data_IF_823365517863
#
_entry.id   IF_823365517863
#
_cell.length_a   1.000
_cell.length_b   1.000
_cell.length_c   1.000
_cell.angle_alpha   90.00
_cell.angle_beta   90.00
_cell.angle_gamma   90.00
#
_symmetry.space_group_name_H-M   'P 1'
#
loop_
_entity.id
_entity.type
_entity.pdbx_description
1 polymer ?
#
# COMPACT_ATOMS: atom_id res chain seq x y z
N UNK A 1 -59.77 32.45 11.78
CA UNK A 1 -58.78 31.52 12.65
C UNK A 1 -58.08 32.13 13.02
N UNK A 2 -57.92 32.33 14.48
CA UNK A 2 -57.21 32.79 15.39
C UNK A 2 -56.06 32.91 15.18
N UNK A 3 -55.22 34.30 15.53
CA UNK A 3 -53.65 34.34 15.00
C UNK A 3 -52.41 33.28 16.35
N UNK A 4 -53.03 32.76 17.17
CA UNK A 4 -52.71 31.79 17.99
C UNK A 4 -52.47 30.08 17.25
N UNK A 5 -53.83 29.92 17.00
CA UNK A 5 -54.29 28.48 15.98
C UNK A 5 -53.28 28.45 14.79
N UNK A 6 -52.95 29.58 13.89
CA UNK A 6 -51.82 30.06 12.80
C UNK A 6 -50.62 29.67 13.67
N UNK A 7 -50.12 30.20 14.62
CA UNK A 7 -48.65 30.38 15.24
C UNK A 7 -48.33 28.48 16.00
N UNK A 8 -49.49 27.84 16.32
CA UNK A 8 -49.04 26.69 16.92
C UNK A 8 -48.91 25.80 15.72
N UNK A 9 -49.98 26.27 14.51
CA UNK A 9 -49.42 24.87 13.36
C UNK A 9 -48.80 25.27 12.41
N UNK A 10 -48.35 26.38 12.14
CA UNK A 10 -46.50 26.86 12.07
C UNK A 10 -44.95 25.97 12.25
N UNK A 11 -45.54 25.85 14.28
CA UNK A 11 -44.04 25.15 14.61
C UNK A 11 -44.76 23.70 14.75
N UNK A 12 -45.56 23.40 14.63
CA UNK A 12 -45.84 22.00 14.77
C UNK A 12 -45.40 21.05 13.29
N UNK A 13 -45.28 22.28 12.19
CA UNK A 13 -44.56 22.12 10.70
C UNK A 13 -43.16 22.02 10.77
N UNK A 14 -42.88 23.26 11.38
CA UNK A 14 -41.47 23.60 11.37
C UNK A 14 -40.17 22.19 11.99
N UNK A 15 -41.30 21.45 13.57
CA UNK A 15 -40.46 20.27 14.15
C UNK A 15 -40.64 18.90 13.57
N UNK A 16 -41.93 19.55 12.80
CA UNK A 16 -41.89 17.40 11.74
C UNK A 16 -41.16 17.60 10.51
N UNK A 17 -41.03 19.27 9.94
CA UNK A 17 -40.05 18.83 9.03
C UNK A 17 -38.70 18.81 9.37
N UNK A 18 -38.29 19.17 10.33
CA UNK A 18 -36.92 18.89 11.16
C UNK A 18 -36.46 18.02 11.52
N UNK A 19 -37.60 16.80 11.70
CA UNK A 19 -37.81 15.89 12.25
C UNK A 19 -37.38 14.36 11.31
N UNK A 20 -37.85 14.89 10.17
CA UNK A 20 -37.93 14.32 9.17
C UNK A 20 -36.54 14.55 8.25
N UNK A 21 -36.07 15.92 8.18
CA UNK A 21 -34.59 15.74 8.06
C UNK A 21 -33.50 15.32 8.88
N UNK A 22 -33.75 15.38 10.21
CA UNK A 22 -32.93 14.15 11.00
C UNK A 22 -32.71 13.08 10.76
N UNK A 23 -33.52 12.00 10.64
CA UNK A 23 -34.45 10.68 10.03
C UNK A 23 -33.19 10.28 8.60
N UNK A 24 -33.50 11.20 7.86
CA UNK A 24 -33.06 11.15 6.34
C UNK A 24 -31.60 11.24 7.11
N UNK A 25 -31.29 11.92 7.09
CA UNK A 25 -29.48 12.26 7.68
C UNK A 25 -28.86 11.38 8.62
N UNK A 26 -29.38 10.85 9.66
CA UNK A 26 -28.96 9.79 9.99
C UNK A 26 -28.96 8.06 9.36
N UNK A 27 -29.85 8.02 8.63
CA UNK A 27 -30.30 6.75 8.28
C UNK A 27 -28.76 6.57 6.90
N UNK A 28 -28.94 8.24 6.23
CA UNK A 28 -27.88 7.91 5.02
C UNK A 28 -26.37 8.02 5.76
N UNK A 29 -26.33 8.47 7.05
CA UNK A 29 -24.66 8.16 7.68
C UNK A 29 -25.10 6.73 7.83
N UNK A 30 -25.90 6.27 8.62
CA UNK A 30 -26.04 4.26 9.04
C UNK A 30 -25.64 3.81 7.63
N UNK A 31 -25.83 4.03 6.62
CA UNK A 31 -25.39 3.56 5.38
C UNK A 31 -24.04 3.72 4.94
N UNK A 32 -23.92 4.62 4.48
CA UNK A 32 -21.96 5.41 4.92
C UNK A 32 -21.23 4.25 5.84
N UNK A 33 -21.67 3.84 7.31
CA UNK A 33 -21.02 3.28 8.30
C UNK A 33 -21.09 1.90 8.24
N UNK A 34 -22.22 1.02 7.79
CA UNK A 34 -22.70 -0.27 7.10
C UNK A 34 -21.42 -0.21 5.95
N UNK A 35 -21.85 0.37 4.70
CA UNK A 35 -20.47 -0.01 3.82
C UNK A 35 -19.12 0.12 3.84
N UNK A 36 -18.59 1.31 4.86
CA UNK A 36 -17.55 1.29 5.24
C UNK A 36 -16.48 0.27 6.03
N UNK A 37 -17.72 -0.54 6.99
CA UNK A 37 -17.77 -2.04 7.78
C UNK A 37 -17.56 -2.73 6.82
N UNK A 38 -18.26 -2.77 5.67
CA UNK A 38 -17.62 -4.03 4.82
C UNK A 38 -16.80 -3.78 4.00
N UNK A 39 -16.34 -2.75 3.58
CA UNK A 39 -15.15 -2.69 3.03
C UNK A 39 -14.09 -2.30 4.11
N UNK A 40 -14.20 -2.53 4.98
CA UNK A 40 -12.89 -2.92 6.04
C UNK A 40 -12.63 -4.25 6.43
N UNK A 41 -14.21 -5.00 6.41
CA UNK A 41 -13.92 -6.43 6.58
C UNK A 41 -13.49 -6.84 5.36
N UNK A 42 -13.09 -6.46 4.34
CA UNK A 42 -13.15 -7.05 3.05
C UNK A 42 -11.58 -6.78 3.16
N UNK A 43 -10.70 -5.41 3.49
CA UNK A 43 -9.56 -5.50 3.56
C UNK A 43 -9.17 -6.02 4.45
N UNK A 44 -9.35 -6.55 5.74
CA UNK A 44 -8.88 -7.50 6.57
C UNK A 44 -9.25 -8.78 6.34
N UNK A 45 -9.77 -9.35 5.16
CA UNK A 45 -9.58 -10.71 5.20
C UNK A 45 -8.72 -10.88 3.86
N UNK A 46 -8.76 -10.11 2.57
CA UNK A 46 -7.73 -9.36 2.05
C UNK A 46 -6.23 -9.95 2.70
N UNK A 47 -5.85 -8.94 3.45
CA UNK A 47 -4.81 -9.19 4.39
C UNK A 47 -4.08 -10.22 4.69
N UNK A 48 -5.23 -10.75 5.83
CA UNK A 48 -5.17 -11.85 6.04
C UNK A 48 -4.33 -13.13 5.22
N UNK A 49 -5.09 -13.25 4.12
CA UNK A 49 -5.05 -13.93 3.13
C UNK A 49 -3.74 -13.86 2.70
N UNK A 50 -3.09 -13.02 2.28
CA UNK A 50 -1.53 -12.11 1.66
C UNK A 50 -0.33 -12.30 2.61
N UNK A 51 -0.80 -12.70 4.45
CA UNK A 51 0.06 -13.08 5.13
C UNK A 51 0.08 -14.70 5.67
N UNK A 52 -1.11 -15.25 5.04
CA UNK A 52 -0.49 -16.90 4.60
C UNK A 52 0.04 -17.48 3.62
N UNK A 53 -0.83 -16.57 2.16
CA UNK A 53 0.26 -16.89 1.19
C UNK A 53 1.72 -16.86 0.99
N UNK A 54 2.28 -15.80 1.74
CA UNK A 54 3.52 -14.85 1.63
C UNK A 54 4.48 -16.23 1.41
N UNK A 55 5.61 -15.78 0.26
CA UNK A 55 6.53 -16.65 -0.59
C UNK A 55 7.37 -16.27 0.67
N UNK A 56 8.40 -16.97 1.55
CA UNK A 56 9.79 -17.23 2.28
C UNK A 56 11.06 -16.96 1.19
N UNK A 57 11.24 -16.02 1.03
CA UNK A 57 12.83 -15.37 0.52
C UNK A 57 13.88 -15.18 1.90
N UNK A 58 15.01 -15.08 0.86
CA UNK A 58 16.18 -14.20 1.45
C UNK A 58 16.24 -12.89 1.34
N UNK A 59 15.91 -12.29 2.59
CA UNK A 59 16.42 -10.70 2.37
C UNK A 59 17.82 -10.32 2.74
N UNK A 60 18.54 -9.45 1.70
CA UNK A 60 19.66 -8.84 2.06
C UNK A 60 19.45 -7.54 1.97
N UNK A 61 20.49 -6.66 1.79
CA UNK A 61 20.93 -5.42 1.37
C UNK A 61 21.92 -5.14 0.56
N UNK A 62 22.23 -4.00 -0.02
CA UNK A 62 23.09 -3.64 -1.11
C UNK A 62 23.25 -1.86 -1.13
N UNK A 63 24.15 -1.75 -1.70
CA UNK A 63 24.50 -0.07 -1.89
C UNK A 63 24.71 -0.04 -3.24
N UNK A 64 24.07 1.13 -3.40
CA UNK A 64 24.46 1.40 -4.93
C UNK A 64 25.56 2.21 -5.54
N UNK A 65 26.80 0.98 -5.05
CA UNK A 65 28.34 1.48 -5.20
C UNK A 65 29.06 0.28 -6.62
N UNK A 66 30.07 0.69 -7.31
CA UNK A 66 30.93 0.11 -8.41
C UNK A 66 31.26 -1.13 -7.51
N UNK A 67 31.69 -1.71 -6.67
CA UNK A 67 31.59 -3.02 -6.25
C UNK A 67 30.84 -3.88 -5.76
N UNK A 68 29.42 -3.39 -5.74
CA UNK A 68 28.14 -4.29 -5.13
C UNK A 68 27.43 -4.71 -6.07
N UNK A 69 27.25 -3.30 -7.46
CA UNK A 69 26.62 -3.35 -8.70
C UNK A 69 27.21 -3.66 -10.10
N UNK A 70 27.03 -3.19 -10.85
CA UNK A 70 27.90 -2.89 -12.33
C UNK A 70 28.28 -1.47 -12.04
N UNK A 71 29.27 -1.00 -13.63
CA UNK A 71 29.66 0.07 -14.11
C UNK A 71 28.77 1.03 -13.72
N UNK A 72 27.20 1.03 -13.38
CA UNK A 72 25.83 2.38 -13.67
C UNK A 72 25.34 1.89 -12.66
N UNK A 73 26.06 1.98 -10.79
CA UNK A 73 25.24 2.12 -9.84
C UNK A 73 24.07 3.03 -9.88
N UNK A 74 24.19 4.33 -10.39
CA UNK A 74 22.71 4.65 -10.07
C UNK A 74 21.86 4.53 -11.61
N UNK A 75 21.94 3.48 -11.96
CA UNK A 75 20.85 3.08 -13.13
C UNK A 75 20.41 1.55 -12.42
N UNK A 76 19.28 1.53 -11.95
CA UNK A 76 18.50 -0.04 -11.74
C UNK A 76 17.88 -0.56 -13.18
N UNK A 77 18.28 -1.54 -13.01
CA UNK A 77 17.68 -2.94 -14.01
C UNK A 77 16.74 -2.75 -14.97
N UNK A 78 15.40 -1.63 -14.17
CA UNK A 78 14.48 -1.17 -15.31
C UNK A 78 14.69 0.06 -15.82
N UNK A 79 15.90 0.80 -15.46
CA UNK A 79 16.61 2.02 -16.16
C UNK A 79 16.11 2.79 -15.68
N UNK A 80 15.59 3.05 -14.33
CA UNK A 80 15.18 3.44 -13.40
C UNK A 80 16.78 4.28 -13.06
N UNK A 81 16.54 5.60 -12.64
CA UNK A 81 18.18 6.44 -12.43
C UNK A 81 17.60 6.74 -10.91
N UNK A 82 18.84 6.94 -10.09
CA UNK A 82 18.68 6.90 -8.32
C UNK A 82 19.62 7.83 -8.46
N UNK A 83 19.28 8.57 -6.89
CA UNK A 83 20.43 9.30 -6.34
C UNK A 83 20.86 8.42 -4.99
N UNK A 84 22.37 8.07 -5.34
CA UNK A 84 23.11 6.71 -4.62
C UNK A 84 23.42 7.55 -3.25
N UNK A 85 23.33 9.12 -2.62
CA UNK A 85 22.98 9.27 -1.47
C UNK A 85 21.37 9.32 -0.66
N UNK A 86 20.47 8.96 -1.36
CA UNK A 86 19.28 9.05 -0.70
C UNK A 86 18.59 7.78 -0.80
N UNK A 87 19.62 6.65 -1.48
CA UNK A 87 18.93 5.19 -1.95
C UNK A 87 17.51 4.48 -1.05
N UNK A 88 18.19 4.59 0.04
CA UNK A 88 17.31 4.17 1.20
C UNK A 88 15.56 4.50 0.87
N UNK A 89 15.29 6.06 0.72
CA UNK A 89 14.09 6.87 0.91
C UNK A 89 13.42 6.28 -0.34
N UNK A 90 14.00 5.37 -1.21
CA UNK A 90 12.86 5.17 -2.47
C UNK A 90 11.98 3.93 -2.30
N UNK A 91 12.36 2.98 -1.14
CA UNK A 91 12.23 1.69 -0.70
C UNK A 91 12.01 0.93 -2.21
N UNK A 92 13.21 0.99 -2.52
CA UNK A 92 13.56 0.11 -3.86
C UNK A 92 14.16 -0.94 -3.94
N UNK A 93 13.77 -2.56 -4.30
CA UNK A 93 14.35 -3.52 -4.55
C UNK A 93 14.85 -4.54 -5.57
N UNK A 94 15.97 -5.36 -5.18
CA UNK A 94 16.19 -5.98 -6.60
C UNK A 94 15.51 -7.25 -6.03
N UNK A 95 15.41 -7.93 -7.07
CA UNK A 95 14.76 -9.51 -7.15
C UNK A 95 15.70 -10.37 -7.75
N UNK A 96 15.64 -11.70 -7.25
CA UNK A 96 16.42 -12.88 -8.00
C UNK A 96 15.24 -13.13 -9.47
N UNK A 97 16.36 -13.63 -10.56
CA UNK A 97 15.75 -13.62 -11.67
C UNK A 97 14.40 -14.39 -11.92
N UNK A 98 14.64 -15.81 -10.86
CA UNK A 98 13.29 -16.61 -11.05
C UNK A 98 12.17 -15.89 -10.46
N UNK A 99 11.78 -14.69 -10.03
CA UNK A 99 10.78 -14.07 -9.62
C UNK A 99 10.11 -13.50 -10.61
N UNK A 100 10.67 -13.17 -11.23
CA UNK A 100 10.38 -12.20 -12.40
C UNK A 100 9.56 -12.65 -13.79
N UNK A 101 8.68 -12.28 -13.83
CA UNK A 101 7.78 -13.03 -15.25
C UNK A 101 8.60 -13.18 -16.31
N UNK A 102 9.62 -12.45 -16.67
CA UNK A 102 10.42 -12.61 -18.23
C UNK A 102 11.48 -13.95 -17.46
N UNK A 103 11.20 -14.66 -16.34
CA UNK A 103 12.06 -15.45 -16.47
C UNK A 103 11.03 -16.60 -15.25
N UNK A 104 9.52 -17.02 -16.10
CA UNK A 104 9.41 -17.77 -15.11
C UNK A 104 8.27 -17.38 -13.56
N UNK A 105 8.56 -16.10 -13.13
CA UNK A 105 8.16 -15.98 -12.07
C UNK A 105 7.24 -15.43 -12.00
N UNK A 106 6.97 -14.29 -11.17
CA UNK A 106 5.37 -14.11 -10.70
C UNK A 106 5.29 -12.26 -10.62
N UNK A 107 6.49 -11.79 -10.61
CA UNK A 107 6.68 -10.04 -10.55
C UNK A 107 7.21 -9.64 -11.86
N UNK A 108 6.29 -7.97 -11.78
CA UNK A 108 7.29 -7.26 -12.88
C UNK A 108 7.68 -5.92 -12.53
N UNK A 109 8.76 -5.62 -12.97
CA UNK A 109 9.27 -4.12 -12.00
C UNK A 109 7.82 -3.50 -12.23
N UNK A 110 8.38 -2.48 -11.13
CA UNK A 110 6.78 -1.54 -11.14
C UNK A 110 6.29 -1.86 -9.80
N UNK A 111 6.42 -3.86 -9.82
CA UNK A 111 5.13 -4.30 -8.82
C UNK A 111 5.67 -3.98 -7.39
N UNK A 112 4.91 -3.63 -6.62
CA UNK A 112 5.08 -3.37 -4.99
C UNK A 112 4.56 -4.98 -3.99
N UNK A 113 5.75 -4.91 -2.85
CA UNK A 113 5.67 -6.58 -2.44
C UNK A 113 5.73 -5.89 -1.10
N UNK A 114 5.04 -6.30 -0.21
CA UNK A 114 4.90 -6.21 1.21
C UNK A 114 6.11 -7.65 1.95
N UNK A 115 6.89 -6.96 2.12
CA UNK A 115 7.97 -7.11 3.34
C UNK A 115 7.96 -7.50 4.60
N UNK A 116 7.95 -8.97 5.57
CA UNK A 116 7.54 -9.36 6.82
C UNK A 116 8.58 -10.05 7.11
N UNK A 117 9.14 -9.72 8.75
CA UNK A 117 10.00 -11.05 9.35
C UNK A 117 11.25 -10.16 8.87
N UNK A 118 11.72 -8.92 8.66
CA UNK A 118 13.00 -8.57 8.48
C UNK A 118 13.66 -7.94 9.61
N UNK A 119 14.56 -8.17 10.23
CA UNK A 119 15.30 -7.44 11.35
C UNK A 119 14.86 -5.60 10.90
N UNK A 120 13.92 -5.08 11.06
CA UNK A 120 13.84 -3.58 11.49
C UNK A 120 13.54 -3.00 9.56
N UNK A 121 13.44 -3.97 8.72
CA UNK A 121 12.90 -3.44 7.44
C UNK A 121 11.49 -3.37 6.82
N UNK A 122 10.76 -4.03 7.82
CA UNK A 122 9.34 -4.37 7.54
C UNK A 122 8.58 -3.14 6.67
N UNK A 123 7.62 -3.54 5.44
CA UNK A 123 7.56 -2.26 4.72
C UNK A 123 7.04 -2.91 3.02
N UNK A 124 6.47 -2.32 2.65
CA UNK A 124 6.11 -1.82 1.29
C UNK A 124 7.18 -1.66 0.21
N UNK A 125 7.90 -2.23 -0.92
CA UNK A 125 8.85 -1.77 -1.71
C UNK A 125 8.44 -2.44 -3.17
N UNK A 126 9.06 -1.33 -3.36
CA UNK A 126 8.65 -1.41 -5.17
C UNK A 126 10.08 -2.35 -6.23
N UNK A 127 9.69 -2.86 -6.65
CA UNK A 127 10.49 -4.06 -7.53
C UNK A 127 11.19 -3.32 -8.74
N UNK A 128 12.71 -2.93 -8.49
CA UNK A 128 13.08 -2.10 -9.90
C UNK A 128 14.51 -2.71 -10.22
N UNK A 129 14.73 -3.46 -9.67
CA UNK A 129 16.39 -3.99 -9.94
C UNK A 129 16.15 -5.60 -9.76
N UNK A 130 17.00 -6.24 -10.50
CA UNK A 130 17.19 -7.46 -10.33
C UNK A 130 18.77 -8.15 -10.67
N UNK A 131 18.86 -9.57 -9.25
CA UNK A 131 19.84 -9.36 -8.83
C UNK A 131 20.65 -10.58 -10.01
N UNK A 132 21.91 -10.82 -9.66
CA UNK A 132 22.99 -12.18 -10.64
C UNK A 132 22.16 -13.65 -10.84
N UNK A 133 22.34 -14.12 -11.48
CA UNK A 133 21.86 -15.36 -12.35
C UNK A 133 22.12 -15.92 -11.01
N UNK A 134 22.83 -16.20 -10.17
CA UNK A 134 23.28 -17.18 -9.38
C UNK A 134 22.90 -17.48 -7.95
N UNK A 135 21.60 -16.09 -7.70
CA UNK A 135 20.54 -16.23 -6.60
C UNK A 135 19.16 -16.81 -7.10
N UNK A 136 18.20 -17.46 -6.39
CA UNK A 136 17.83 -17.90 -5.99
C UNK A 136 16.90 -17.47 -5.06
N UNK A 137 15.35 -17.12 -4.90
CA UNK A 137 14.37 -17.03 -3.84
C UNK A 137 15.29 -16.11 -3.25
N UNK A 138 15.32 -15.14 -3.57
CA UNK A 138 16.03 -13.84 -2.82
C UNK A 138 15.90 -12.49 -3.54
N UNK A 139 15.71 -11.36 -2.21
CA UNK A 139 15.33 -9.94 -2.24
C UNK A 139 16.75 -9.54 -1.95
N UNK A 140 17.17 -8.31 -2.47
CA UNK A 140 18.33 -7.18 -2.21
C UNK A 140 17.42 -6.03 -2.11
N UNK A 141 17.60 -5.49 -0.64
CA UNK A 141 16.75 -3.98 -0.34
C UNK A 141 17.91 -2.71 -0.46
N UNK A 142 17.81 -2.02 -1.33
CA UNK A 142 18.61 -0.91 -1.95
C UNK A 142 18.57 0.08 -0.73
N UNK A 143 19.79 0.10 -0.32
CA UNK A 143 20.07 0.94 0.83
C UNK A 143 21.40 2.49 0.72
N UNK A 144 21.27 3.43 1.02
CA UNK A 144 21.91 4.77 0.83
C UNK A 144 23.41 3.93 1.23
N UNK A 145 24.71 4.38 0.96
CA UNK A 145 26.05 4.17 1.16
C UNK A 145 26.23 4.96 2.37
N UNK A 146 26.86 3.69 3.67
CA UNK A 146 27.56 4.19 4.80
C UNK A 146 26.23 4.11 5.92
N UNK A 147 24.86 3.37 5.30
CA UNK A 147 23.83 3.74 6.53
C UNK A 147 24.07 1.76 7.67
#
# INVERSE_FOLDING_TARGET
>A
MNRYSMMFLTIALVTYANGIVSTKFLNDKNIEIRSLLDENKRLTENLKKYETEGMKVTVTMYEPVSYQTDSTPNILADGTRIRTHIASEYKFIAVSRNLLKRWGGWLDYGDFILLKGTDGKDGVYQVRDTMAPRWVNRIDILESPGT
#
